data_IF_576271792489
#
_entry.id   IF_576271792489
#
_cell.length_a   1.000
_cell.length_b   1.000
_cell.length_c   1.000
_cell.angle_alpha   90.00
_cell.angle_beta   90.00
_cell.angle_gamma   90.00
#
_symmetry.space_group_name_H-M   'P 1'
#
loop_
_entity.id
_entity.type
_entity.pdbx_description
1 polymer ?
#
# COMPACT_ATOMS: atom_id res chain seq x y z
N UNK A 1 -9.67 -1.12 -15.47
CA UNK A 1 -9.51 -0.35 -14.61
C UNK A 1 -10.18 0.98 -14.58
N UNK A 2 -9.31 1.95 -15.25
CA UNK A 2 -10.23 3.51 -15.28
C UNK A 2 -10.75 3.75 -15.87
N UNK A 3 -11.23 2.95 -17.24
CA UNK A 3 -12.00 3.04 -17.89
C UNK A 3 -13.36 2.51 -17.65
N UNK A 4 -13.23 1.36 -16.95
CA UNK A 4 -14.16 0.76 -15.77
C UNK A 4 -14.72 1.62 -14.29
N UNK A 5 -13.89 2.49 -13.70
CA UNK A 5 -14.14 3.65 -13.06
C UNK A 5 -15.03 4.45 -13.79
N UNK A 6 -14.53 5.01 -14.92
CA UNK A 6 -15.17 6.24 -15.31
C UNK A 6 -16.34 5.25 -16.15
N UNK A 7 -17.02 4.18 -16.83
CA UNK A 7 -18.01 3.97 -16.85
C UNK A 7 -19.19 3.77 -15.67
N UNK A 8 -19.04 3.25 -14.30
CA UNK A 8 -19.34 3.30 -13.14
C UNK A 8 -19.39 4.49 -12.57
N UNK A 9 -18.64 5.68 -12.61
CA UNK A 9 -19.33 6.86 -12.87
C UNK A 9 -20.68 8.01 -13.70
N UNK A 10 -20.21 7.64 -14.57
CA UNK A 10 -21.14 7.45 -15.52
C UNK A 10 -22.16 7.04 -15.50
N UNK A 11 -22.96 5.62 -14.87
CA UNK A 11 -23.63 5.50 -14.47
C UNK A 11 -24.36 6.25 -13.29
N UNK A 12 -23.47 6.54 -12.39
CA UNK A 12 -24.44 7.77 -10.92
C UNK A 12 -24.56 9.43 -11.53
N UNK A 13 -23.18 9.64 -12.28
CA UNK A 13 -23.36 10.94 -12.48
C UNK A 13 -23.06 11.54 -13.66
N UNK A 14 -23.55 11.09 -14.58
CA UNK A 14 -23.54 10.94 -16.08
C UNK A 14 -22.97 12.37 -16.75
N UNK A 15 -23.81 13.47 -15.84
CA UNK A 15 -23.57 15.18 -16.06
C UNK A 15 -22.04 15.50 -15.97
N UNK A 16 -21.53 14.88 -14.62
CA UNK A 16 -20.22 15.05 -14.72
C UNK A 16 -19.23 14.29 -15.40
N UNK A 17 -19.44 13.42 -15.78
CA UNK A 17 -18.34 12.47 -17.02
C UNK A 17 -18.27 12.98 -17.97
N UNK A 18 -19.66 13.10 -18.88
CA UNK A 18 -20.30 13.26 -20.56
C UNK A 18 -19.56 15.00 -20.66
N UNK A 19 -18.58 15.59 -20.11
CA UNK A 19 -18.36 16.97 -20.75
C UNK A 19 -16.73 17.10 -21.44
N UNK A 20 -16.57 17.82 -22.72
CA UNK A 20 -15.89 18.14 -23.22
C UNK A 20 -14.31 18.59 -22.62
N UNK A 21 -14.75 19.15 -21.29
CA UNK A 21 -13.33 19.38 -20.32
C UNK A 21 -13.72 19.15 -18.93
N UNK A 22 -13.19 17.84 -18.43
CA UNK A 22 -13.60 17.36 -17.03
C UNK A 22 -13.07 18.28 -16.13
N UNK A 23 -13.39 18.82 -14.73
CA UNK A 23 -12.77 18.91 -13.88
C UNK A 23 -11.49 18.12 -13.33
N UNK A 24 -10.29 18.75 -13.00
CA UNK A 24 -9.30 17.86 -12.77
C UNK A 24 -9.94 16.88 -11.12
N UNK A 25 -10.71 17.42 -10.12
CA UNK A 25 -11.39 17.01 -9.02
C UNK A 25 -12.04 15.86 -9.52
N UNK A 26 -13.28 15.85 -10.57
CA UNK A 26 -14.14 14.63 -10.95
C UNK A 26 -12.84 13.56 -11.75
N UNK A 27 -11.91 13.87 -12.78
CA UNK A 27 -11.25 12.81 -13.32
C UNK A 27 -10.16 12.21 -12.48
N UNK A 28 -9.90 12.93 -11.26
CA UNK A 28 -9.18 12.27 -10.44
C UNK A 28 -9.13 11.74 -9.17
N UNK A 29 -10.16 12.37 -8.49
CA UNK A 29 -10.97 11.78 -7.56
C UNK A 29 -11.97 10.98 -7.72
N UNK A 30 -12.99 11.22 -8.68
CA UNK A 30 -13.96 9.88 -8.73
C UNK A 30 -13.47 8.04 -8.94
N UNK A 31 -12.10 7.82 -9.97
CA UNK A 31 -11.91 7.32 -9.92
C UNK A 31 -10.97 6.52 -8.49
N UNK A 32 -10.62 6.86 -8.00
CA UNK A 32 -10.22 6.32 -6.23
C UNK A 32 -11.53 5.74 -5.68
N UNK A 33 -13.00 6.31 -5.72
CA UNK A 33 -14.05 5.36 -5.21
C UNK A 33 -14.28 4.00 -5.71
N UNK A 34 -13.57 3.74 -6.62
CA UNK A 34 -13.64 2.06 -7.33
C UNK A 34 -12.33 1.64 -7.33
N UNK A 35 -11.15 2.32 -6.91
CA UNK A 35 -9.63 1.53 -6.58
C UNK A 35 -10.10 1.28 -5.02
N UNK A 36 -10.08 2.06 -4.44
CA UNK A 36 -10.57 1.50 -2.90
C UNK A 36 -10.53 0.44 -2.60
N UNK A 37 -12.38 0.22 -2.62
CA UNK A 37 -12.34 -0.61 -2.50
C UNK A 37 -12.36 -2.37 -2.87
N UNK A 38 -11.67 -2.12 -4.34
CA UNK A 38 -11.22 -3.10 -4.96
C UNK A 38 -9.78 -3.94 -4.23
N UNK A 39 -9.10 -2.71 -3.77
CA UNK A 39 -8.28 -3.21 -2.76
C UNK A 39 -8.38 -3.73 -1.43
N UNK A 40 -9.46 -3.42 -0.97
CA UNK A 40 -10.01 -3.92 -0.02
C UNK A 40 -10.41 -5.32 -0.24
N UNK A 41 -10.99 -5.47 -1.34
CA UNK A 41 -11.82 -6.65 -1.81
C UNK A 41 -10.71 -7.60 -1.93
N UNK A 42 -9.40 -7.16 -2.70
CA UNK A 42 -8.56 -8.36 -2.70
C UNK A 42 -7.55 -8.68 -2.21
N UNK A 43 -7.61 -7.78 -0.20
CA UNK A 43 -7.16 -8.08 0.85
C UNK A 43 -8.58 -8.64 1.36
N UNK A 44 -9.36 -8.80 1.63
CA UNK A 44 -10.15 -9.26 2.56
C UNK A 44 -10.41 -11.21 1.88
N UNK A 45 -10.01 -11.10 0.14
CA UNK A 45 -10.22 -12.77 -0.13
C UNK A 45 -8.54 -13.55 0.19
N UNK A 46 -7.84 -12.53 0.59
CA UNK A 46 -6.46 -13.09 0.72
C UNK A 46 -5.57 -13.23 -0.16
N UNK A 47 -5.81 -12.33 -1.07
CA UNK A 47 -5.06 -12.98 -2.44
C UNK A 47 -4.07 -12.16 -2.66
N UNK A 48 -3.71 -10.57 -2.11
CA UNK A 48 -3.17 -9.19 -1.85
C UNK A 48 -2.05 -9.89 -0.41
N UNK A 49 -2.45 -10.11 0.89
CA UNK A 49 -1.53 -10.46 1.73
C UNK A 49 -0.39 -11.73 1.30
N UNK A 50 -1.26 -13.08 0.34
CA UNK A 50 -0.75 -13.61 -0.08
C UNK A 50 0.76 -13.48 -0.76
N UNK A 51 0.30 -12.42 -2.02
CA UNK A 51 1.40 -11.74 -3.06
C UNK A 51 2.62 -10.82 -2.03
N UNK A 52 1.86 -10.45 -1.21
CA UNK A 52 3.17 -9.12 -0.03
C UNK A 52 4.04 -10.22 0.36
N UNK A 53 3.17 -11.25 0.86
CA UNK A 53 3.86 -12.44 1.96
C UNK A 53 5.41 -13.06 1.51
N UNK A 54 5.09 -13.13 -0.22
CA UNK A 54 6.38 -13.74 -1.04
C UNK A 54 6.80 -12.74 -1.39
N UNK A 55 6.65 -11.68 -1.86
CA UNK A 55 7.39 -10.20 -2.39
C UNK A 55 8.45 -9.99 -1.36
N UNK A 56 7.86 -9.74 0.00
CA UNK A 56 8.08 -9.61 1.39
C UNK A 56 9.49 -10.32 1.94
N UNK A 57 9.25 -11.75 1.47
CA UNK A 57 10.04 -12.93 1.56
C UNK A 57 11.45 -12.53 0.53
N UNK A 58 11.05 -12.48 -0.38
CA UNK A 58 12.03 -12.38 -1.81
C UNK A 58 12.72 -11.09 -1.60
N UNK A 59 12.61 -9.93 -1.09
CA UNK A 59 12.75 -8.70 -0.42
C UNK A 59 13.71 -8.52 0.53
N UNK A 60 13.10 -9.38 1.57
CA UNK A 60 14.20 -9.42 2.41
C UNK A 60 15.37 -10.47 2.34
N UNK A 61 15.46 -11.74 1.71
CA UNK A 61 16.18 -12.01 1.51
C UNK A 61 17.36 -11.71 0.53
N UNK A 62 17.13 -10.45 -0.36
CA UNK A 62 18.09 -9.30 -1.50
C UNK A 62 19.02 -8.46 -0.59
N UNK A 63 17.76 -7.97 0.33
CA UNK A 63 18.25 -6.63 1.52
C UNK A 63 18.72 -6.60 2.51
N UNK A 64 18.67 -8.07 2.75
CA UNK A 64 19.55 -8.10 4.03
C UNK A 64 18.29 -7.74 5.39
N UNK A 65 17.70 -6.98 5.42
CA UNK A 65 16.48 -5.87 6.08
C UNK A 65 15.73 -7.28 6.68
N UNK A 66 15.27 -6.85 7.84
CA UNK A 66 14.29 -7.87 8.83
C UNK A 66 13.10 -7.82 7.93
N UNK A 67 12.47 -8.95 8.49
CA UNK A 67 11.60 -9.31 7.88
C UNK A 67 10.11 -8.66 7.95
N UNK A 68 10.09 -8.45 8.96
CA UNK A 68 8.88 -7.40 9.51
C UNK A 68 8.62 -6.17 8.46
N UNK A 69 9.92 -5.41 8.39
CA UNK A 69 10.07 -4.11 7.23
C UNK A 69 10.03 -4.24 5.96
N UNK A 70 10.77 -5.50 5.62
CA UNK A 70 10.46 -5.66 4.58
C UNK A 70 8.74 -6.33 3.87
N UNK A 71 8.02 -7.06 5.01
CA UNK A 71 6.90 -7.24 4.45
C UNK A 71 5.89 -5.89 4.71
N UNK A 72 6.33 -4.82 5.71
CA UNK A 72 5.36 -3.77 5.88
C UNK A 72 5.74 -2.86 4.69
N UNK A 73 6.99 -2.58 4.31
CA UNK A 73 7.16 -1.73 3.11
C UNK A 73 6.14 -2.36 1.50
N UNK A 74 6.50 -3.51 1.47
CA UNK A 74 5.65 -4.13 0.64
C UNK A 74 4.54 -4.27 0.80
N UNK A 75 3.78 -4.18 2.04
CA UNK A 75 2.64 -4.17 2.03
C UNK A 75 1.88 -2.50 1.87
N UNK A 76 2.49 -1.59 2.13
CA UNK A 76 2.67 0.09 1.91
C UNK A 76 2.76 -0.06 0.26
N UNK A 77 3.03 -0.77 -0.25
CA UNK A 77 3.60 -0.59 -2.09
C UNK A 77 2.29 -0.74 -2.02
N UNK A 78 1.34 -1.85 -1.82
CA UNK A 78 0.22 -2.02 -2.25
C UNK A 78 -1.52 -1.63 -1.79
N UNK A 79 -1.25 -0.94 -0.65
CA UNK A 79 -2.37 -0.98 0.11
C UNK A 79 -2.24 0.16 0.88
N UNK A 80 -1.00 0.62 0.95
CA UNK A 80 -0.59 2.43 0.93
C UNK A 80 -0.73 2.66 3.06
N UNK A 81 -0.87 3.94 3.24
CA UNK A 81 -0.64 3.90 4.36
C UNK A 81 -1.52 3.98 5.42
N UNK A 82 -2.91 4.13 5.11
CA UNK A 82 -4.42 3.92 6.30
C UNK A 82 -4.31 2.46 6.36
N UNK A 83 -4.54 1.26 5.36
CA UNK A 83 -4.74 -0.09 5.53
C UNK A 83 -3.92 -0.92 5.82
N UNK A 84 -2.72 -0.71 5.71
CA UNK A 84 -1.29 -1.30 5.61
C UNK A 84 -1.24 -1.24 7.62
N UNK A 85 -1.33 0.06 8.10
CA UNK A 85 -1.78 0.81 9.32
C UNK A 85 -2.25 -0.14 9.98
N UNK A 86 -3.48 -0.68 9.64
CA UNK A 86 -4.80 -1.28 9.99
C UNK A 86 -4.19 -2.32 10.26
N UNK A 87 -3.44 -3.31 9.38
CA UNK A 87 -3.56 -4.65 9.29
C UNK A 87 -2.09 -5.21 10.03
N UNK A 88 -0.90 -4.20 10.23
CA UNK A 88 0.06 -4.44 11.00
C UNK A 88 -0.22 -3.38 12.19
N UNK A 89 -1.39 -3.10 12.94
CA UNK A 89 -1.39 -2.61 14.04
C UNK A 89 -0.91 -3.39 15.07
N UNK A 90 -1.47 -5.02 15.32
CA UNK A 90 -1.29 -5.62 16.39
C UNK A 90 0.37 -5.96 16.56
N UNK A 91 1.31 -5.89 15.18
CA UNK A 91 2.92 -5.71 15.55
C UNK A 91 3.51 -4.56 15.42
N UNK A 92 3.07 -3.46 15.33
CA UNK A 92 3.34 -2.13 15.25
C UNK A 92 3.69 -1.46 17.07
N UNK A 93 2.49 -1.86 17.60
CA UNK A 93 2.23 -1.93 19.04
C UNK A 93 3.08 -2.24 19.72
N UNK A 94 4.16 -3.72 19.49
CA UNK A 94 4.70 -4.54 20.13
C UNK A 94 6.29 -4.22 19.71
N UNK A 95 6.64 -3.38 18.82
CA UNK A 95 7.76 -2.91 18.31
C UNK A 95 8.69 -1.94 19.25
N UNK A 96 10.09 -2.00 19.39
CA UNK A 96 10.55 -0.88 19.97
C UNK A 96 10.60 0.52 19.23
N UNK A 97 11.01 1.45 20.17
CA UNK A 97 10.45 2.97 19.57
C UNK A 97 11.43 3.00 18.06
N UNK A 98 12.90 2.41 18.42
CA UNK A 98 13.88 2.74 17.21
C UNK A 98 12.99 1.84 15.77
N UNK A 99 12.91 0.69 15.96
CA UNK A 99 12.16 0.13 14.75
C UNK A 99 10.57 1.48 14.19
N UNK A 100 9.54 1.39 15.60
CA UNK A 100 8.82 2.40 14.72
C UNK A 100 8.50 3.52 13.57
N UNK A 101 10.29 4.23 14.47
CA UNK A 101 10.83 5.49 14.04
C UNK A 101 11.20 4.62 12.40
N UNK A 102 12.00 4.26 12.04
CA UNK A 102 12.26 3.24 11.10
C UNK A 102 10.96 2.86 9.58
N UNK A 103 10.24 2.25 10.25
CA UNK A 103 8.70 1.90 9.78
C UNK A 103 8.07 3.51 9.51
N UNK A 104 7.89 4.49 10.16
CA UNK A 104 7.54 5.66 10.05
C UNK A 104 8.46 6.43 8.76
N UNK A 105 9.57 6.15 8.91
CA UNK A 105 10.28 7.28 7.36
C UNK A 105 10.01 6.52 6.73
N UNK A 106 9.81 4.98 6.75
CA UNK A 106 9.29 4.16 5.37
C UNK A 106 7.66 4.62 4.65
N UNK A 107 7.25 4.42 5.54
CA UNK A 107 5.49 4.96 5.29
C UNK A 107 5.84 6.48 4.76
N UNK A 108 6.29 7.51 4.84
CA UNK A 108 6.32 8.92 5.15
C UNK A 108 6.93 8.50 2.91
N UNK A 109 7.68 8.16 2.95
CA UNK A 109 8.29 7.92 1.59
C UNK A 109 7.26 7.21 0.60
N UNK A 110 6.53 6.64 1.24
CA UNK A 110 5.54 5.60 0.09
C UNK A 110 4.22 6.45 -0.28
N UNK A 111 4.03 6.45 -1.40
CA UNK A 111 2.47 7.33 -2.27
C UNK A 111 0.64 5.79 -2.09
N UNK A 112 0.42 6.60 -1.28
CA UNK A 112 -1.15 5.65 -1.33
C UNK A 112 -1.77 5.04 -2.84
N UNK A 113 -2.24 4.29 -3.13
CA UNK A 113 -2.68 3.60 -4.68
C UNK A 113 -3.93 4.35 -4.66
N UNK A 114 -4.53 5.29 -3.88
CA UNK A 114 -5.78 6.24 -4.43
C UNK A 114 -4.35 6.95 -5.34
N UNK A 115 -3.50 7.73 -4.76
CA UNK A 115 -2.68 9.02 -5.36
C UNK A 115 -2.29 8.37 -6.74
N UNK A 116 -1.71 7.18 -6.58
CA UNK A 116 -0.95 6.54 -7.66
C UNK A 116 -1.94 6.04 -9.35
N UNK A 117 -2.89 6.27 -8.62
CA UNK A 117 -4.29 6.07 -9.96
C UNK A 117 -4.25 7.78 -10.25
N UNK A 118 -4.20 8.48 -9.74
CA UNK A 118 -3.83 9.98 -10.72
C UNK A 118 -2.90 9.94 -11.06
N UNK A 119 -1.67 9.59 -10.46
CA UNK A 119 -0.72 9.71 -11.51
C UNK A 119 -0.34 9.06 -13.12
N UNK A 120 -1.17 8.06 -13.14
CA UNK A 120 -1.67 7.56 -13.92
C UNK A 120 -2.29 7.60 -14.94
N UNK A 121 -3.04 9.01 -14.66
CA UNK A 121 -3.85 9.55 -16.08
C UNK A 121 -2.87 10.82 -16.35
N UNK A 122 -2.15 11.41 -15.13
CA UNK A 122 -0.70 12.78 -15.31
C UNK A 122 0.25 11.92 -15.98
N UNK A 123 0.74 10.89 -15.88
CA UNK A 123 1.71 10.50 -16.31
C UNK A 123 1.68 9.31 -17.15
N UNK A 124 3.10 8.64 -17.89
CA UNK A 124 2.74 7.35 -18.77
C UNK A 124 2.86 6.20 -17.60
N UNK A 125 1.90 5.30 -17.16
CA UNK A 125 1.89 4.31 -16.89
C UNK A 125 3.21 3.48 -16.07
N UNK A 126 4.09 3.51 -17.35
CA UNK A 126 5.58 3.06 -17.14
C UNK A 126 6.43 3.55 -16.38
N UNK A 127 6.56 4.90 -16.06
CA UNK A 127 7.33 5.26 -15.08
C UNK A 127 6.87 5.34 -13.73
N UNK A 128 5.11 5.72 -13.64
CA UNK A 128 4.21 5.32 -12.52
C UNK A 128 5.01 4.12 -11.63
N UNK A 129 4.33 2.89 -12.46
CA UNK A 129 4.39 1.65 -12.30
C UNK A 129 6.13 1.23 -11.70
N UNK A 130 7.62 1.83 -12.56
CA UNK A 130 8.63 1.71 -12.12
C UNK A 130 9.09 2.03 -10.74
N UNK A 131 8.78 3.59 -10.50
CA UNK A 131 9.07 4.28 -9.39
C UNK A 131 8.73 3.98 -7.98
N UNK A 132 7.64 3.15 -8.08
CA UNK A 132 7.06 2.56 -6.98
C UNK A 132 8.23 1.87 -5.80
N UNK A 133 8.72 0.26 -7.00
CA UNK A 133 9.04 -0.46 -6.36
C UNK A 133 10.87 -0.01 -6.34
N UNK A 134 11.09 0.98 -6.85
CA UNK A 134 12.97 1.70 -6.56
C UNK A 134 12.24 2.42 -5.49
N UNK A 135 11.17 3.41 -5.42
CA UNK A 135 11.37 4.10 -3.85
C UNK A 135 10.91 3.36 -3.02
N UNK A 136 10.82 2.40 -2.82
CA UNK A 136 11.01 1.29 -1.74
C UNK A 136 11.99 0.66 -1.06
N UNK A 137 12.98 0.45 -2.09
CA UNK A 137 14.32 -0.23 -1.93
C UNK A 137 15.06 0.92 -1.69
N UNK A 138 14.76 2.49 -2.37
CA UNK A 138 15.81 3.32 -1.27
C UNK A 138 14.90 4.04 -0.69
N UNK A 139 13.84 4.09 -0.14
CA UNK A 139 13.42 4.01 1.76
C UNK A 139 13.90 3.44 2.35
N UNK A 140 14.00 2.37 2.06
CA UNK A 140 15.02 1.27 3.01
C UNK A 140 16.49 1.06 2.87
N UNK A 141 17.11 1.47 2.20
CA UNK A 141 18.43 1.96 2.11
C UNK A 141 18.94 3.29 2.79
N UNK A 142 17.86 4.44 2.56
CA UNK A 142 17.80 5.70 3.38
C UNK A 142 17.38 5.71 5.08
N UNK A 143 16.32 4.46 5.40
CA UNK A 143 16.33 4.78 6.47
C UNK A 143 17.48 3.95 7.43
N UNK A 144 17.86 2.73 6.56
CA UNK A 144 19.05 2.06 7.44
C UNK A 144 20.08 3.03 7.58
N UNK A 145 20.43 3.75 6.83
CA UNK A 145 21.97 4.50 7.11
C UNK A 145 21.40 5.63 8.43
N UNK A 146 19.94 6.65 8.05
CA UNK A 146 19.73 7.23 8.88
C UNK A 146 19.47 6.73 10.30
N UNK A 147 18.88 5.42 10.80
CA UNK A 147 18.71 4.91 11.68
C UNK A 147 18.72 3.03 11.61
N UNK A 148 20.28 2.54 12.23
CA UNK A 148 20.66 1.71 11.99
C UNK A 148 19.98 1.11 12.91
N UNK A 149 18.95 -0.41 12.95
CA UNK A 149 18.54 -1.08 13.63
C UNK A 149 18.86 -2.50 13.51
N UNK A 150 19.73 -2.83 14.63
CA UNK A 150 20.62 -3.83 14.78
C UNK A 150 19.33 -5.10 15.65
N UNK A 151 18.82 -5.77 14.75
CA UNK A 151 17.98 -6.68 15.59
C UNK A 151 18.38 -8.01 15.65
N UNK A 152 17.79 -8.88 16.48
CA UNK A 152 17.79 -10.23 17.32
C UNK A 152 17.32 -11.43 16.27
N UNK A 153 17.77 -12.67 15.79
CA UNK A 153 16.50 -13.03 15.31
C UNK A 153 15.32 -13.48 15.99
N UNK A 154 15.32 -13.48 17.22
CA UNK A 154 13.83 -13.55 17.85
C UNK A 154 13.29 -12.64 17.78
N UNK A 155 13.35 -11.43 17.14
CA UNK A 155 12.46 -10.37 17.23
C UNK A 155 12.04 -10.18 15.50
N UNK A 156 12.98 -10.70 14.58
CA UNK A 156 12.67 -10.56 13.48
C UNK A 156 11.46 -11.77 13.09
N UNK A 157 10.51 -11.95 13.80
CA UNK A 157 9.07 -12.62 13.65
C UNK A 157 7.83 -12.10 12.91
N UNK A 158 7.40 -12.16 12.07
CA UNK A 158 5.85 -11.72 11.70
C UNK A 158 5.14 -12.65 11.93
N UNK A 159 4.65 -11.89 13.36
CA UNK A 159 3.21 -11.92 14.35
C UNK A 159 2.06 -12.37 13.21
N UNK A 160 1.62 -13.64 13.54
CA UNK A 160 0.35 -14.08 12.86
C UNK A 160 -0.64 -13.24 13.38
N UNK A 161 -0.78 -12.47 13.36
CA UNK A 161 -2.66 -11.68 13.90
C UNK A 161 -3.27 -12.71 13.82
N UNK A 162 -3.47 -13.14 15.04
CA UNK A 162 -4.76 -14.41 15.24
C UNK A 162 -6.12 -14.28 14.48
N UNK A 163 -7.11 -14.97 13.95
CA UNK A 163 -8.18 -14.42 13.22
C UNK A 163 -8.94 -13.84 14.16
N UNK A 164 -9.38 -12.62 14.06
CA UNK A 164 -10.37 -12.29 15.53
C UNK A 164 -11.54 -12.59 13.60
N UNK A 165 -12.81 -12.64 14.28
CA UNK A 165 -14.18 -12.56 13.35
C UNK A 165 -13.74 -11.48 12.53
N UNK A 166 -14.00 -12.08 11.06
CA UNK A 166 -13.30 -11.37 9.73
C UNK A 166 -15.39 -10.65 9.69
N UNK A 167 -15.39 -9.16 10.06
CA UNK A 167 -16.61 -8.41 9.58
C UNK A 167 -17.30 -9.37 8.03
N UNK A 168 -18.47 -9.10 8.11
CA UNK A 168 -19.72 -9.67 6.96
C UNK A 168 -18.69 -8.58 5.54
N UNK A 169 -18.34 -9.56 4.56
CA UNK A 169 -17.89 -8.68 3.18
C UNK A 169 -18.82 -7.71 3.29
N UNK A 170 -19.62 -7.14 3.54
CA UNK A 170 -20.18 -5.62 3.20
C UNK A 170 -20.36 -5.00 4.19
N UNK A 171 -20.00 -5.26 5.47
CA UNK A 171 -19.78 -3.88 6.85
C UNK A 171 -18.93 -2.36 6.62
N UNK A 172 -18.19 -2.23 5.51
CA UNK A 172 -18.20 -1.22 4.83
C UNK A 172 -18.66 -0.07 3.64
#
# INVERSE_FOLDING_TARGET
>A
MIETSFSGIGFAFSSMVNVKNMDVVVSALMPILLVVPLFDILTYIGVLPFIIKWLGKGLSKLTGQPKFESFFAVEMMFLGNTEALAVSSGQLKRLKSARILTISMMSMSCVSAAVIVVYLQMLPAQFVLTAIPLNIINAMIVTSVLNPVTITEEEDTIYKIEKTDREPFFSF
#
